data_IF_741028871681
#
_entry.id   IF_741028871681
#
_cell.length_a   1.000
_cell.length_b   1.000
_cell.length_c   1.000
_cell.angle_alpha   90.00
_cell.angle_beta   90.00
_cell.angle_gamma   90.00
#
_symmetry.space_group_name_H-M   'P 1'
#
loop_
_entity.id
_entity.type
_entity.pdbx_description
1 polymer ?
#
# COMPACT_ATOMS: atom_id res chain seq x y z
N UNK A 1 -2.41 10.12 14.56
CA UNK A 1 -2.18 11.09 13.54
C UNK A 1 -1.21 10.42 12.43
N UNK A 2 -2.20 11.14 11.23
CA UNK A 2 -1.41 10.75 9.52
C UNK A 2 -0.91 11.97 8.89
N UNK A 3 0.75 12.38 9.64
CA UNK A 3 0.74 13.15 8.96
C UNK A 3 2.57 12.95 9.13
N UNK A 4 2.69 11.61 7.42
CA UNK A 4 4.25 11.55 7.83
C UNK A 4 5.18 12.69 6.94
N UNK A 5 5.73 12.95 7.27
CA UNK A 5 6.85 14.13 6.77
C UNK A 5 7.36 13.69 5.24
N UNK A 6 7.78 14.73 4.42
CA UNK A 6 8.39 13.84 3.02
C UNK A 6 9.11 13.45 3.50
N UNK A 7 10.50 13.54 4.11
CA UNK A 7 11.44 12.82 5.31
C UNK A 7 11.10 10.99 5.45
N UNK A 8 10.22 10.86 5.89
CA UNK A 8 9.46 9.68 6.71
C UNK A 8 9.01 8.99 5.57
N UNK A 9 8.70 9.27 4.64
CA UNK A 9 8.28 8.96 3.08
C UNK A 9 9.06 8.08 2.93
N UNK A 10 10.26 8.72 2.47
CA UNK A 10 11.64 8.45 2.00
C UNK A 10 12.35 7.11 2.72
N UNK A 11 12.16 6.71 3.62
CA UNK A 11 12.76 5.95 4.80
C UNK A 11 11.75 4.75 5.36
N UNK A 12 10.84 4.28 3.84
CA UNK A 12 9.93 3.45 3.90
C UNK A 12 10.61 2.36 4.23
N UNK A 13 10.15 0.50 5.19
CA UNK A 13 10.97 -0.12 5.19
C UNK A 13 11.29 -0.68 4.21
N UNK A 14 10.47 -0.81 3.26
CA UNK A 14 10.67 -1.66 1.78
C UNK A 14 12.06 -0.52 0.78
N UNK A 15 12.29 0.54 1.46
CA UNK A 15 13.66 0.90 0.58
C UNK A 15 14.99 0.41 1.50
N UNK A 16 14.82 0.28 2.72
CA UNK A 16 15.83 -0.50 3.44
C UNK A 16 15.97 -1.55 3.15
N UNK A 17 15.21 -1.81 2.99
CA UNK A 17 14.88 -3.56 2.48
C UNK A 17 15.98 -4.00 0.88
N UNK A 18 15.98 -2.57 0.43
CA UNK A 18 16.23 -2.50 -1.09
C UNK A 18 15.56 -2.97 -2.26
N UNK A 19 14.46 -2.56 -1.99
CA UNK A 19 12.98 -1.89 -2.94
C UNK A 19 13.42 -0.69 -3.28
N UNK A 20 13.89 -0.47 -5.01
CA UNK A 20 13.34 0.49 -5.99
C UNK A 20 12.65 1.50 -5.31
N UNK A 21 12.24 2.55 -5.53
CA UNK A 21 10.88 3.45 -5.29
C UNK A 21 9.94 3.36 -6.66
N UNK A 22 10.41 3.19 -7.52
CA UNK A 22 9.71 2.68 -8.27
C UNK A 22 8.86 1.05 -8.64
N UNK A 23 9.57 0.09 -8.38
CA UNK A 23 8.96 -1.22 -7.86
C UNK A 23 7.87 -1.50 -6.63
N UNK A 24 8.44 -0.19 -5.61
CA UNK A 24 7.20 0.40 -4.36
C UNK A 24 5.99 0.59 -4.92
N UNK A 25 6.33 1.82 -6.12
CA UNK A 25 5.23 2.51 -6.68
C UNK A 25 3.97 1.90 -7.02
N UNK A 26 5.16 0.86 -8.24
CA UNK A 26 3.84 -0.11 -8.57
C UNK A 26 3.40 -1.03 -8.22
N UNK A 27 4.15 -1.92 -7.14
CA UNK A 27 3.12 -3.19 -6.21
C UNK A 27 1.95 -1.83 -5.16
N UNK A 28 2.16 -0.77 -5.01
CA UNK A 28 1.24 0.23 -4.19
C UNK A 28 -0.07 0.50 -5.52
N UNK A 29 0.39 0.67 -6.27
CA UNK A 29 -0.95 0.85 -7.29
C UNK A 29 -1.40 -0.56 -7.96
N UNK A 30 -0.57 -1.51 -7.89
CA UNK A 30 -1.22 -3.06 -8.33
C UNK A 30 -2.06 -3.50 -6.96
N UNK A 31 -1.90 -3.14 -5.87
CA UNK A 31 -2.54 -3.82 -4.58
C UNK A 31 -3.97 -2.72 -4.17
N UNK A 32 -3.67 -1.49 -4.38
CA UNK A 32 -5.01 -0.40 -4.43
C UNK A 32 -5.52 -1.02 -5.77
N UNK A 33 -5.26 -1.04 -6.96
CA UNK A 33 -6.35 -1.55 -7.85
C UNK A 33 -6.84 -2.72 -7.36
N UNK A 34 -6.03 -4.28 -7.09
CA UNK A 34 -7.07 -5.42 -6.77
C UNK A 34 -7.94 -4.96 -5.33
N UNK A 35 -7.60 -4.45 -4.02
CA UNK A 35 -8.65 -3.85 -3.44
C UNK A 35 -9.83 -3.88 -3.78
N UNK A 36 -9.87 -2.21 -4.86
CA UNK A 36 -10.76 -1.86 -5.18
C UNK A 36 -11.76 -2.90 -6.07
N UNK A 37 -10.67 -3.76 -7.58
CA UNK A 37 -11.31 -5.04 -8.02
C UNK A 37 -11.85 -6.19 -7.51
N UNK A 38 -11.37 -6.34 -6.58
CA UNK A 38 -12.17 -7.43 -5.09
C UNK A 38 -13.12 -7.03 -4.78
N UNK A 39 -13.38 -5.49 -4.15
CA UNK A 39 -14.44 -4.74 -3.23
C UNK A 39 -15.40 -4.93 -4.38
N UNK A 40 -15.01 -4.48 -5.31
CA UNK A 40 -16.21 -4.59 -6.67
C UNK A 40 -16.84 -6.09 -7.04
N UNK A 41 -16.17 -7.26 -7.14
CA UNK A 41 -16.42 -8.17 -7.24
C UNK A 41 -17.51 -9.12 -5.82
N UNK A 42 -17.00 -8.21 -5.08
CA UNK A 42 -17.69 -8.47 -3.71
C UNK A 42 -18.99 -7.54 -3.61
N UNK A 43 -20.05 -6.87 -4.06
CA UNK A 43 -20.50 -5.80 -4.29
C UNK A 43 -20.63 -4.95 -3.04
N UNK A 44 -19.08 -4.61 -2.69
CA UNK A 44 -18.88 -3.74 -1.71
C UNK A 44 -19.01 -2.50 -1.64
N UNK A 45 -19.56 -1.67 -0.87
CA UNK A 45 -19.83 0.01 -0.36
C UNK A 45 -18.08 0.89 -1.11
N UNK A 46 -18.43 1.84 -1.57
CA UNK A 46 -17.32 2.36 -1.99
C UNK A 46 -16.71 2.76 -0.41
N UNK A 47 -17.46 3.32 0.44
CA UNK A 47 -16.35 3.81 1.46
C UNK A 47 -15.63 2.59 2.53
N UNK A 48 -16.36 1.27 2.03
CA UNK A 48 -15.88 -0.20 2.26
C UNK A 48 -14.16 -0.14 1.58
N UNK A 49 -13.94 -0.04 0.58
CA UNK A 49 -12.89 0.13 -0.62
C UNK A 49 -11.92 1.45 -0.14
N UNK A 50 -13.00 2.02 0.02
CA UNK A 50 -11.46 3.36 0.68
C UNK A 50 -10.78 3.39 1.70
N UNK A 51 -11.87 2.76 2.45
CA UNK A 51 -11.02 2.39 4.06
C UNK A 51 -9.91 1.32 3.98
N UNK A 52 -10.45 0.61 2.93
CA UNK A 52 -9.24 -0.60 2.74
C UNK A 52 -8.18 -0.58 2.02
N UNK A 53 -8.00 0.59 0.97
CA UNK A 53 -6.87 0.96 0.58
C UNK A 53 -6.34 2.11 1.47
N UNK A 54 -6.57 2.76 2.63
CA UNK A 54 -5.49 3.40 3.15
C UNK A 54 -5.43 2.66 4.52
N UNK A 55 -6.00 1.60 4.61
CA UNK A 55 -5.24 0.55 5.79
C UNK A 55 -4.45 -0.48 5.21
N UNK A 56 -4.43 -0.10 3.80
CA UNK A 56 -3.19 -1.03 3.01
C UNK A 56 -2.13 -0.11 2.82
N UNK A 57 -2.08 1.49 2.65
CA UNK A 57 -1.44 2.41 2.81
C UNK A 57 -0.42 2.06 3.66
N UNK A 58 -1.27 2.62 4.80
CA UNK A 58 -0.92 2.27 6.56
C UNK A 58 0.57 1.43 6.58
N UNK A 59 -0.28 -0.02 6.84
CA UNK A 59 0.43 -1.01 6.51
C UNK A 59 1.83 -0.94 5.99
N UNK A 60 1.79 -0.65 4.50
CA UNK A 60 3.15 -0.76 3.74
C UNK A 60 4.39 0.15 4.50
N UNK A 61 3.34 1.08 4.84
CA UNK A 61 4.29 2.32 5.71
C UNK A 61 4.87 1.96 7.04
N UNK A 62 5.05 0.69 7.39
CA UNK A 62 5.62 0.39 8.73
C UNK A 62 6.06 -1.18 8.21
N UNK A 63 5.26 -1.83 7.48
CA UNK A 63 6.17 -3.25 6.79
C UNK A 63 7.00 -3.36 5.39
N UNK A 64 7.69 -3.71 5.03
CA UNK A 64 8.24 -3.65 3.69
C UNK A 64 7.77 -4.59 2.82
N UNK A 65 7.32 -4.32 1.72
CA UNK A 65 6.69 -4.99 0.58
C UNK A 65 7.38 -6.40 0.75
N UNK A 66 8.74 -6.46 0.69
CA UNK A 66 9.58 -7.72 0.52
C UNK A 66 8.91 -8.67 1.60
N UNK A 67 8.81 -8.42 2.36
CA UNK A 67 8.11 -10.15 3.60
C UNK A 67 6.53 -10.02 2.87
N UNK A 68 5.70 -9.20 1.87
CA UNK A 68 4.40 -9.68 1.43
C UNK A 68 4.93 -9.37 -0.34
N UNK A 69 5.34 -10.60 -0.71
CA UNK A 69 5.07 -10.64 -2.30
C UNK A 69 3.55 -11.07 -2.51
N UNK A 70 2.84 -9.54 -3.18
CA UNK A 70 1.73 -10.25 -4.38
C UNK A 70 2.22 -11.48 -5.06
N UNK A 71 2.08 -12.91 -4.71
CA UNK A 71 1.73 -13.78 -5.35
C UNK A 71 2.60 -13.86 -6.97
#
# INVERSE_FOLDING_TARGET
>A
MMYYTKKELRQTPSKIDGISSSVELKYRKEGAKFIVDTGCKLNLVYSTMATAVVYFHRFFMRHSLKEFPLY
#
